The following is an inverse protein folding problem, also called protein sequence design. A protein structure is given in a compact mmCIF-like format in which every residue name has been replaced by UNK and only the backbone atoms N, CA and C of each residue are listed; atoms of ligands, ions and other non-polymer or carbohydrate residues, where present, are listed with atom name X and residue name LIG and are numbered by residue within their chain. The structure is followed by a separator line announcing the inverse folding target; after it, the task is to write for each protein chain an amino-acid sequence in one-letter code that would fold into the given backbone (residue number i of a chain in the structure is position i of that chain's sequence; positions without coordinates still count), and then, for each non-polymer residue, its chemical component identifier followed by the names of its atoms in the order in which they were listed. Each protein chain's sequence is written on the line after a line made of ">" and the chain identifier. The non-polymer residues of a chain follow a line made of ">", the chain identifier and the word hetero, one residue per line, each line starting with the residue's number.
data_IF_167372712719
#
_entry.id   IF_167372712719
#
_cell.length_a   1.000
_cell.length_b   1.000
_cell.length_c   1.000
_cell.angle_alpha   90.00
_cell.angle_beta   90.00
_cell.angle_gamma   90.00
#
_symmetry.space_group_name_H-M   'P 1'
#
loop_
_entity.id
_entity.type
_entity.pdbx_description
1 polymer ?
#
# COMPACT_ATOMS: atom_id res chain seq x y z
N UNK A 1 7.21 3.56 16.93
CA UNK A 1 7.34 4.28 16.07
C UNK A 1 7.49 3.46 14.55
N UNK A 2 8.36 2.38 14.80
CA UNK A 2 8.83 0.94 13.63
C UNK A 2 7.50 0.28 13.60
N UNK A 3 7.32 -0.09 14.53
CA UNK A 3 5.81 -1.61 14.70
C UNK A 3 4.79 -0.45 13.84
N UNK A 4 4.19 0.51 14.45
CA UNK A 4 3.22 1.20 14.38
C UNK A 4 3.33 1.86 12.65
N UNK A 5 4.31 1.94 11.69
CA UNK A 5 4.38 2.29 10.18
C UNK A 5 4.15 0.70 9.87
N UNK A 6 4.79 -0.05 10.20
CA UNK A 6 4.64 -1.42 9.87
C UNK A 6 3.00 -1.47 9.73
N UNK A 7 2.90 -1.67 10.74
CA UNK A 7 1.02 -2.31 11.20
C UNK A 7 0.63 -1.37 10.19
N UNK A 8 0.18 0.03 9.86
CA UNK A 8 -0.01 0.88 8.83
C UNK A 8 -0.07 0.52 7.75
N UNK A 9 1.12 0.17 7.03
CA UNK A 9 1.38 -0.59 5.84
C UNK A 9 0.51 -1.89 5.48
N UNK A 10 0.56 -3.31 6.26
CA UNK A 10 0.51 -4.57 6.75
C UNK A 10 -1.59 -4.03 6.04
N UNK A 11 -2.01 -3.11 7.00
CA UNK A 11 -3.32 -2.52 6.98
C UNK A 11 -3.76 -2.14 5.67
N UNK A 12 -2.60 -0.92 4.71
CA UNK A 12 -2.99 -0.64 3.77
C UNK A 12 -3.25 -1.65 2.85
N UNK A 13 -2.21 -2.97 2.30
CA UNK A 13 -1.96 -3.85 1.70
C UNK A 13 -3.02 -4.51 2.00
N UNK A 14 -3.52 -5.24 3.29
CA UNK A 14 -4.99 -5.62 3.80
C UNK A 14 -6.16 -5.36 3.12
N UNK A 15 -5.88 -4.37 2.63
CA UNK A 15 -7.57 -3.66 2.73
C UNK A 15 -7.02 -3.36 1.04
N UNK A 16 -6.14 -3.06 0.37
CA UNK A 16 -6.29 -3.29 -1.46
C UNK A 16 -6.25 -4.71 -1.53
N UNK A 17 -5.88 -5.76 -1.06
CA UNK A 17 -5.90 -6.84 -1.12
C UNK A 17 -7.49 -7.49 -1.00
N UNK A 18 -7.93 -7.17 -0.19
CA UNK A 18 -9.86 -7.35 -0.10
C UNK A 18 -10.31 -6.65 -1.20
N UNK A 19 -10.37 -5.79 -1.33
CA UNK A 19 -11.03 -4.33 -2.73
C UNK A 19 -10.43 -5.22 -3.71
N UNK A 20 -9.40 -5.71 -4.26
CA UNK A 20 -8.73 -6.42 -5.47
C UNK A 20 -9.49 -7.18 -5.68
N UNK A 21 -9.36 -8.12 -4.50
CA UNK A 21 -10.45 -9.65 -4.44
C UNK A 21 -11.91 -9.06 -5.09
N UNK A 22 -12.74 -8.44 -4.22
CA UNK A 22 -13.91 -7.73 -4.65
C UNK A 22 -14.23 -7.42 -6.06
N UNK A 23 -13.27 -6.25 -6.41
CA UNK A 23 -13.16 -6.05 -8.01
C UNK A 23 -12.85 -7.23 -8.94
N UNK A 24 -12.81 -8.23 -8.52
CA UNK A 24 -12.34 -9.11 -9.71
C UNK A 24 -13.54 -9.77 -9.86
N UNK A 25 -14.58 -10.43 -8.74
CA UNK A 25 -15.23 -11.21 -8.94
C UNK A 25 -16.96 -10.52 -9.07
N UNK A 26 -16.86 -9.12 -8.65
CA UNK A 26 -17.88 -8.35 -9.27
C UNK A 26 -18.33 -8.21 -10.44
N UNK A 27 -17.25 -8.07 -11.38
CA UNK A 27 -17.52 -6.96 -12.84
C UNK A 27 -17.43 -8.23 -13.95
N UNK A 28 -18.93 -8.43 -14.72
CA UNK A 28 -18.77 -9.11 -15.90
C UNK A 28 -17.87 -8.30 -17.16
N UNK A 29 -17.94 -7.03 -17.13
CA UNK A 29 -17.27 -6.15 -17.97
C UNK A 29 -15.81 -5.92 -17.77
N UNK A 30 -15.10 -6.24 -18.39
CA UNK A 30 -13.48 -6.37 -18.81
C UNK A 30 -12.97 -5.18 -18.39
N UNK A 31 -13.39 -4.30 -19.40
CA UNK A 31 -12.96 -2.77 -19.40
C UNK A 31 -13.24 -1.89 -18.53
N UNK A 32 -14.05 -2.11 -17.83
CA UNK A 32 -14.59 -1.47 -16.95
C UNK A 32 -13.87 -2.01 -15.49
N UNK A 33 -14.00 -3.15 -15.18
CA UNK A 33 -12.63 -3.67 -14.42
C UNK A 33 -11.42 -3.33 -14.34
N UNK A 34 -11.03 -3.40 -15.51
CA UNK A 34 -9.12 -3.04 -15.45
C UNK A 34 -9.37 -1.81 -14.86
N UNK A 35 -9.99 -0.78 -15.61
CA UNK A 35 -10.11 0.87 -15.16
C UNK A 35 -9.90 1.26 -13.44
N UNK A 36 -10.56 -0.07 -13.16
CA UNK A 36 -11.18 -0.19 -11.68
C UNK A 36 -9.96 -0.33 -10.95
N UNK A 37 -9.39 -1.52 -10.91
CA UNK A 37 -8.24 -1.77 -10.62
C UNK A 37 -7.30 -1.57 -10.77
N UNK A 38 -7.15 -0.47 -11.83
CA UNK A 38 -6.03 0.53 -12.23
C UNK A 38 -5.79 1.78 -11.40
N UNK A 39 -7.36 2.00 -11.07
CA UNK A 39 -7.45 3.32 -10.16
C UNK A 39 -7.29 2.88 -8.25
N UNK A 40 -7.55 1.64 -8.56
CA UNK A 40 -7.04 1.17 -6.84
C UNK A 40 -5.57 0.85 -6.78
N UNK A 41 -5.22 0.11 -7.84
CA UNK A 41 -3.58 0.29 -7.50
C UNK A 41 -2.91 1.41 -7.52
N UNK A 42 -3.45 2.59 -7.90
CA UNK A 42 -2.66 3.83 -8.05
C UNK A 42 -3.25 4.74 -6.75
N UNK A 43 -4.45 4.60 -6.02
CA UNK A 43 -4.52 5.26 -5.25
C UNK A 43 -3.76 4.55 -3.79
N UNK A 44 -3.75 2.65 -4.03
CA UNK A 44 -3.15 2.08 -3.12
C UNK A 44 -1.68 2.63 -2.88
N UNK A 45 -0.99 2.67 -3.70
CA UNK A 45 0.76 3.54 -4.18
C UNK A 45 0.75 4.88 -3.74
N UNK A 46 -0.49 5.88 -3.95
CA UNK A 46 -0.33 6.78 -3.37
C UNK A 46 -0.28 6.77 -1.36
N UNK A 47 -1.20 6.25 -1.29
CA UNK A 47 -1.36 6.35 -0.11
C UNK A 47 -0.27 5.55 1.19
N UNK A 48 0.67 4.61 0.03
CA UNK A 48 1.72 3.87 0.89
C UNK A 48 3.00 4.72 0.70
N UNK A 49 3.01 5.47 0.07
CA UNK A 49 4.55 6.71 -0.52
C UNK A 49 4.70 7.52 1.04
N UNK A 50 4.43 8.35 1.73
CA UNK A 50 4.21 8.91 3.09
C UNK A 50 5.00 7.93 3.98
N UNK A 51 4.53 6.63 4.25
CA UNK A 51 5.02 5.51 5.43
C UNK A 51 6.03 5.00 4.84
N UNK A 52 6.20 4.78 2.98
CA UNK A 52 7.42 4.45 3.03
C UNK A 52 8.96 5.33 3.50
N UNK A 53 8.59 6.41 2.68
CA UNK A 53 9.13 7.58 3.13
C UNK A 53 9.72 7.48 4.45
N UNK A 54 8.91 7.46 5.39
CA UNK A 54 9.00 7.58 6.86
C UNK A 54 10.06 6.34 6.85
N UNK A 55 9.65 5.07 6.57
CA UNK A 55 10.46 3.70 6.53
C UNK A 55 12.25 4.01 6.29
N UNK A 56 12.02 4.30 4.93
CA UNK A 56 13.81 4.89 4.82
C UNK A 56 14.58 5.71 5.49
N UNK A 57 13.65 7.13 6.29
CA UNK A 57 14.27 7.92 6.91
C UNK A 57 14.59 7.14 8.40
N UNK A 58 13.61 6.80 8.98
CA UNK A 58 14.19 5.82 9.95
C UNK A 58 15.11 4.93 9.80
N UNK A 59 15.16 4.03 8.33
CA UNK A 59 16.54 2.74 8.70
C UNK A 59 17.15 4.03 8.40
N UNK A 60 17.65 4.92 7.69
CA UNK A 60 19.09 5.74 7.62
C UNK A 60 19.45 6.18 8.88
N UNK A 61 18.51 6.89 9.81
CA UNK A 61 19.30 7.05 11.30
C UNK A 61 19.59 5.62 12.01
N UNK A 62 18.95 4.89 11.84
CA UNK A 62 18.89 3.40 12.49
C UNK A 62 20.63 2.64 12.10
N UNK A 63 20.70 3.06 10.75
CA UNK A 63 22.37 2.76 10.50
C UNK A 63 23.51 3.75 10.77
N UNK A 64 23.33 4.78 10.84
CA UNK A 64 23.90 5.50 11.63
C UNK A 64 23.64 5.71 12.55
N UNK A 65 23.35 5.01 13.36
CA UNK A 65 23.62 5.52 15.45
C UNK A 65 24.22 3.88 15.66
N UNK A 66 24.20 2.96 14.57
CA UNK A 66 25.32 1.47 14.54
C UNK A 66 26.76 1.65 13.98
N UNK A 67 26.64 2.74 13.41
CA UNK A 67 28.22 2.66 12.94
C UNK A 67 28.99 3.63 13.96
#
# INVERSE_FOLDING_TARGET
>A
MLQSLLATLADLDFNYEKEREKLSNTSPDTTIRIRALEKLKNRHRERREPYIQQLTILQKRMMELRA
#
